data_IF_224949450354
#
_entry.id   IF_224949450354
#
_cell.length_a   1.000
_cell.length_b   1.000
_cell.length_c   1.000
_cell.angle_alpha   90.00
_cell.angle_beta   90.00
_cell.angle_gamma   90.00
#
_symmetry.space_group_name_H-M   'P 1'
#
loop_
_entity.id
_entity.type
_entity.pdbx_description
1 polymer ?
#
# COMPACT_ATOMS: atom_id res chain seq x y z
N UNK A 1 -10.51 -8.79 -32.21
CA UNK A 1 -10.67 -7.37 -31.65
C UNK A 1 -9.76 -8.05 -30.79
N UNK A 2 -7.95 -7.75 -30.30
CA UNK A 2 -7.18 -7.90 -29.47
C UNK A 2 -7.36 -7.00 -28.39
N UNK A 3 -7.67 -7.21 -27.28
CA UNK A 3 -7.49 -6.41 -25.61
C UNK A 3 -6.19 -6.93 -25.71
N UNK A 4 -5.54 -5.45 -25.45
CA UNK A 4 -4.18 -5.02 -25.55
C UNK A 4 -4.22 -4.55 -23.64
N UNK A 5 -3.77 -6.33 -23.03
CA UNK A 5 -3.78 -5.96 -22.16
C UNK A 5 -2.61 -4.61 -21.60
N UNK A 6 -3.29 -4.33 -20.65
CA UNK A 6 -2.80 -2.60 -20.16
C UNK A 6 -1.29 -3.29 -19.03
N UNK A 7 -0.17 -3.46 -19.96
CA UNK A 7 0.82 -3.21 -18.56
C UNK A 7 0.88 -2.77 -17.44
N UNK A 8 1.25 -3.09 -16.25
CA UNK A 8 1.37 -1.85 -15.10
C UNK A 8 2.33 -1.05 -15.96
N UNK A 9 2.40 0.18 -16.02
CA UNK A 9 3.72 1.15 -16.31
C UNK A 9 4.08 1.00 -14.71
N UNK A 10 5.38 0.59 -14.33
CA UNK A 10 5.87 0.37 -13.09
C UNK A 10 7.27 1.58 -13.28
N UNK A 11 7.37 2.67 -13.93
CA UNK A 11 8.78 3.00 -14.30
C UNK A 11 9.42 3.15 -13.06
N UNK A 12 10.04 2.98 -12.71
CA UNK A 12 11.28 2.63 -11.18
C UNK A 12 11.81 4.17 -11.92
N UNK A 13 11.71 5.32 -11.12
CA UNK A 13 12.68 6.17 -11.53
C UNK A 13 14.05 5.78 -10.83
N UNK A 14 15.03 6.30 -11.05
CA UNK A 14 16.49 6.06 -10.84
C UNK A 14 16.81 5.78 -8.91
N UNK A 15 16.75 5.25 -8.00
CA UNK A 15 17.10 4.98 -6.69
C UNK A 15 15.53 5.30 -5.91
N UNK A 16 14.08 5.26 -6.20
CA UNK A 16 12.98 4.99 -5.60
C UNK A 16 12.94 3.59 -5.88
N UNK A 17 12.53 2.79 -4.52
CA UNK A 17 12.16 1.58 -4.79
C UNK A 17 10.35 1.72 -5.03
N UNK A 18 10.17 1.51 -6.07
CA UNK A 18 8.68 1.60 -6.42
C UNK A 18 8.21 0.45 -5.75
N UNK A 19 6.70 0.05 -4.72
CA UNK A 19 6.09 -0.86 -4.31
C UNK A 19 4.67 -0.32 -5.02
N UNK A 20 4.33 -1.82 -4.45
CA UNK A 20 2.75 -1.82 -5.02
C UNK A 20 2.26 -2.71 -4.04
N UNK A 21 1.13 -2.17 -3.18
CA UNK A 21 0.37 -2.57 -2.04
C UNK A 21 -1.05 -3.37 -3.26
N UNK A 22 -1.34 -3.97 -2.57
CA UNK A 22 -2.55 -4.68 -3.52
C UNK A 22 -3.83 -3.95 -2.77
N UNK A 23 -4.85 -3.68 -3.39
CA UNK A 23 -6.39 -3.70 -2.77
C UNK A 23 -6.64 -4.31 -2.05
N UNK A 24 -7.35 -4.39 -0.65
CA UNK A 24 -8.24 -5.59 -0.20
C UNK A 24 -6.95 -6.04 1.13
N UNK A 25 -5.74 -5.82 0.78
CA UNK A 25 -5.12 -6.84 1.58
C UNK A 25 -5.05 -6.11 2.63
N UNK A 26 -4.56 -7.03 4.07
CA UNK A 26 -4.26 -6.56 5.19
C UNK A 26 -2.99 -5.83 5.38
N UNK A 27 -2.78 -5.26 5.78
CA UNK A 27 -1.02 -4.44 6.46
C UNK A 27 -1.02 -4.40 8.12
N UNK A 28 0.04 -4.86 8.27
CA UNK A 28 0.54 -4.34 9.67
C UNK A 28 1.41 -3.43 10.20
N UNK A 29 1.03 -2.49 10.93
CA UNK A 29 2.26 -1.49 11.12
C UNK A 29 2.11 -1.18 12.93
N UNK A 30 3.46 -1.42 13.49
CA UNK A 30 3.62 -2.18 14.54
C UNK A 30 2.90 -3.09 15.31
N UNK A 31 2.05 -2.37 16.01
CA UNK A 31 0.53 -3.75 16.52
C UNK A 31 -0.59 -3.22 16.20
N UNK A 32 -0.57 -2.61 15.31
CA UNK A 32 -2.44 -2.39 14.29
C UNK A 32 -2.13 -3.23 12.59
N UNK A 33 -3.54 -3.41 12.66
CA UNK A 33 -3.81 -3.84 11.25
C UNK A 33 -4.65 -3.48 10.35
N UNK A 34 -4.50 -3.21 9.46
CA UNK A 34 -5.15 -2.42 9.02
C UNK A 34 -5.64 -2.79 7.35
N UNK A 35 -6.87 -2.56 6.46
CA UNK A 35 -7.24 -2.79 5.05
C UNK A 35 -7.07 -1.62 4.24
N UNK A 36 -6.44 -2.13 3.09
CA UNK A 36 -5.83 -1.43 2.00
C UNK A 36 -7.33 -1.33 1.30
N UNK A 37 -7.89 0.07 1.19
CA UNK A 37 -9.15 0.44 1.06
C UNK A 37 -9.10 1.09 -0.59
N UNK A 38 -8.26 2.35 -0.46
CA UNK A 38 -8.01 2.92 -1.97
C UNK A 38 -7.08 3.82 -2.09
N UNK A 39 -6.25 3.81 -3.29
CA UNK A 39 -5.78 5.31 -3.44
C UNK A 39 -5.84 6.66 -3.75
N UNK A 40 -5.94 7.70 -2.96
CA UNK A 40 -6.45 8.90 -3.36
C UNK A 40 -5.23 9.83 -3.36
N UNK A 41 -5.19 9.89 -4.78
CA UNK A 41 -3.77 11.02 -5.46
C UNK A 41 -2.43 10.34 -5.21
N UNK A 42 -1.83 10.83 -4.05
CA UNK A 42 -0.69 10.25 -3.99
C UNK A 42 -0.22 9.46 -2.07
N UNK A 43 -1.99 9.87 -1.46
CA UNK A 43 -2.06 9.20 -0.27
C UNK A 43 -2.89 7.68 -0.20
N UNK A 44 -2.42 6.46 0.69
CA UNK A 44 -3.27 5.66 0.81
C UNK A 44 -4.15 5.61 2.31
N UNK A 45 -5.49 5.09 1.77
CA UNK A 45 -6.83 5.17 2.81
C UNK A 45 -6.63 3.41 2.80
N UNK A 46 -5.82 3.42 4.18
CA UNK A 46 -5.61 2.33 5.56
C UNK A 46 -7.12 2.62 6.23
N UNK A 47 -7.52 1.45 6.64
CA UNK A 47 -8.66 1.42 7.37
C UNK A 47 -8.14 0.40 8.71
N UNK A 48 -8.56 1.03 10.06
CA UNK A 48 -7.80 -0.11 10.92
C UNK A 48 -8.81 -1.10 11.62
N UNK A 49 -8.42 -2.35 11.75
CA UNK A 49 -9.40 -3.57 12.02
C UNK A 49 -9.95 -3.24 13.57
N UNK A 50 -9.65 -2.88 14.08
CA UNK A 50 -9.87 -2.61 15.77
C UNK A 50 -11.29 -1.47 15.69
N UNK A 51 -11.09 -0.53 15.41
CA UNK A 51 -11.74 0.98 15.42
C UNK A 51 -12.38 1.17 14.31
N UNK A 52 -11.69 0.59 12.94
CA UNK A 52 -12.49 1.11 11.51
C UNK A 52 -12.28 2.87 11.68
N UNK A 53 -11.48 3.13 12.32
CA UNK A 53 -10.69 4.57 11.73
C UNK A 53 -9.71 4.65 10.69
N UNK A 54 -9.93 5.59 9.65
CA UNK A 54 -9.14 5.56 8.40
C UNK A 54 -7.49 6.23 9.01
N UNK A 55 -6.58 6.26 8.30
CA UNK A 55 -5.09 6.21 8.54
C UNK A 55 -5.17 6.54 6.79
N UNK A 56 -4.22 7.75 6.94
CA UNK A 56 -3.97 8.40 5.31
C UNK A 56 -2.32 8.31 5.45
N UNK A 57 -1.29 7.50 4.76
CA UNK A 57 -0.31 7.47 4.35
C UNK A 57 0.24 7.69 2.95
N UNK A 58 1.46 8.75 2.84
CA UNK A 58 2.00 8.55 1.44
C UNK A 58 2.92 7.93 1.16
N UNK A 59 3.23 7.70 -0.30
CA UNK A 59 4.42 6.85 -0.10
C UNK A 59 5.15 6.79 -0.10
N UNK A 60 5.89 8.39 0.64
CA UNK A 60 7.29 8.34 1.21
C UNK A 60 7.18 8.16 3.03
N UNK A 61 6.09 7.96 3.58
CA UNK A 61 5.79 7.80 4.98
C UNK A 61 5.30 5.88 4.92
N UNK A 62 5.23 5.84 4.14
CA UNK A 62 4.43 3.71 3.58
C UNK A 62 6.27 3.24 3.60
N UNK A 63 7.33 4.61 2.87
CA UNK A 63 8.82 3.91 2.39
C UNK A 63 9.31 3.56 4.03
N UNK A 64 9.50 5.04 4.87
CA UNK A 64 9.51 5.00 6.11
C UNK A 64 9.93 4.07 6.98
N UNK A 65 8.58 3.58 6.53
CA UNK A 65 7.64 2.34 7.79
C UNK A 65 8.40 0.96 7.52
N UNK A 66 8.73 0.62 6.05
CA UNK A 66 9.19 -0.34 5.30
C UNK A 66 10.55 -0.45 5.59
N UNK A 67 11.31 1.10 5.62
CA UNK A 67 12.48 0.81 5.93
C UNK A 67 13.17 0.69 7.45
N UNK A 68 12.33 0.96 8.21
CA UNK A 68 11.99 0.29 9.69
C UNK A 68 11.98 -0.91 10.01
N UNK A 69 11.21 -1.55 8.94
CA UNK A 69 10.60 -2.93 9.42
C UNK A 69 9.30 -2.79 10.05
N UNK A 70 8.35 -1.77 10.00
CA UNK A 70 7.43 -1.85 10.90
C UNK A 70 6.05 -1.47 9.87
N UNK A 71 6.47 -2.21 8.86
CA UNK A 71 5.31 -2.39 7.46
C UNK A 71 5.88 -3.87 7.03
N UNK A 72 4.54 -4.14 6.82
CA UNK A 72 4.11 -6.12 6.59
C UNK A 72 2.79 -5.48 5.79
N UNK A 73 2.95 -6.31 4.88
CA UNK A 73 2.11 -6.84 3.54
C UNK A 73 1.45 -8.32 3.51
N UNK A 74 0.62 -8.53 4.18
CA UNK A 74 -0.29 -9.53 4.76
C UNK A 74 -1.33 -9.98 3.49
N UNK A 75 -0.80 -10.87 2.95
CA UNK A 75 -1.63 -11.30 1.47
C UNK A 75 -3.00 -12.23 2.18
N UNK A 76 -3.80 -11.75 1.79
CA UNK A 76 -5.57 -12.96 2.49
C UNK A 76 -5.05 -14.00 0.87
N UNK A 77 -5.31 -15.18 1.39
CA UNK A 77 -5.31 -16.51 0.41
C UNK A 77 -6.95 -16.55 0.43
#
# INVERSE_FOLDING_TARGET
MEIRRTQPVVQALDGVRAFEIPLFSEIKIHDRRYFVQQRLGDQWVLIDRQNASPALLTDAQIGNLMSSGDFVVERMA
#
